data_IF_826131616593
#
_entry.id   IF_826131616593
#
_cell.length_a   1.000
_cell.length_b   1.000
_cell.length_c   1.000
_cell.angle_alpha   90.00
_cell.angle_beta   90.00
_cell.angle_gamma   90.00
#
_symmetry.space_group_name_H-M   'P 1'
#
loop_
_entity.id
_entity.type
_entity.pdbx_description
1 polymer ?
#
# COMPACT_ATOMS: atom_id res chain seq x y z
N UNK A 1 27.98 -33.94 -17.03
CA UNK A 1 27.22 -34.22 -16.18
C UNK A 1 25.82 -34.77 -16.73
N UNK A 2 24.99 -36.29 -16.57
CA UNK A 2 24.18 -36.76 -17.53
C UNK A 2 23.03 -36.32 -17.05
N UNK A 3 22.32 -36.29 -18.19
CA UNK A 3 20.43 -35.30 -18.08
C UNK A 3 19.63 -36.77 -17.45
N UNK A 4 20.25 -37.71 -16.32
CA UNK A 4 19.67 -38.85 -15.85
C UNK A 4 20.09 -38.79 -14.17
N UNK A 5 20.95 -37.75 -13.49
CA UNK A 5 21.80 -37.75 -12.46
C UNK A 5 20.29 -37.34 -11.32
N UNK A 6 19.87 -38.66 -10.65
CA UNK A 6 18.86 -38.72 -10.10
C UNK A 6 19.43 -37.36 -8.64
N UNK A 7 18.47 -36.75 -8.43
CA UNK A 7 18.74 -35.23 -7.21
C UNK A 7 18.29 -35.97 -6.17
N UNK A 8 18.31 -35.57 -4.95
CA UNK A 8 17.58 -35.44 -3.92
C UNK A 8 17.68 -34.09 -3.23
N UNK A 9 16.13 -33.89 -3.13
CA UNK A 9 16.05 -32.68 -1.45
C UNK A 9 16.96 -32.40 -0.33
N UNK A 10 17.56 -31.49 -0.65
CA UNK A 10 18.37 -31.37 0.85
C UNK A 10 17.54 -30.76 2.28
N UNK A 11 16.37 -30.52 1.82
CA UNK A 11 15.44 -30.15 2.84
C UNK A 11 15.24 -31.46 3.78
N UNK A 12 14.58 -32.33 2.72
CA UNK A 12 13.32 -33.52 3.39
C UNK A 12 14.20 -34.91 2.88
N UNK A 13 15.34 -34.76 2.37
CA UNK A 13 16.26 -36.47 1.75
C UNK A 13 15.41 -37.26 0.61
N UNK A 14 14.41 -36.23 0.29
CA UNK A 14 13.18 -37.40 -0.75
C UNK A 14 14.12 -36.88 -2.34
N UNK A 15 13.79 -38.04 -3.20
CA UNK A 15 14.25 -38.18 -4.32
C UNK A 15 13.17 -36.90 -4.90
N UNK A 16 14.01 -35.97 -5.99
CA UNK A 16 13.37 -35.25 -6.86
C UNK A 16 13.21 -35.78 -7.73
N UNK A 17 11.68 -35.47 -8.41
CA UNK A 17 10.94 -36.19 -9.75
C UNK A 17 11.41 -35.24 -10.98
N UNK A 18 11.52 -35.59 -11.90
CA UNK A 18 12.30 -34.94 -12.90
C UNK A 18 11.73 -33.05 -13.30
N UNK A 19 10.66 -32.98 -13.09
CA UNK A 19 10.46 -31.47 -13.25
C UNK A 19 10.19 -30.80 -12.12
N UNK A 20 10.28 -31.77 -10.45
CA UNK A 20 10.22 -31.28 -9.18
C UNK A 20 11.52 -30.36 -8.47
N UNK A 21 12.20 -30.34 -9.09
CA UNK A 21 13.45 -29.79 -8.99
C UNK A 21 13.15 -28.20 -8.39
N UNK A 22 13.42 -27.46 -7.17
CA UNK A 22 13.21 -26.33 -7.74
C UNK A 22 14.86 -25.79 -6.51
N UNK A 23 15.96 -25.14 -7.59
CA UNK A 23 17.34 -24.93 -6.95
C UNK A 23 17.44 -24.07 -6.79
N UNK A 24 18.35 -24.16 -4.82
CA UNK A 24 17.89 -23.20 -4.46
C UNK A 24 20.30 -22.67 -4.39
N UNK A 25 20.18 -22.19 -3.81
CA UNK A 25 22.00 -21.34 -3.88
C UNK A 25 23.23 -22.50 -3.89
N UNK A 26 22.69 -23.08 -2.79
CA UNK A 26 24.28 -24.15 -2.71
C UNK A 26 23.38 -25.40 -2.57
N UNK A 27 22.19 -25.79 -3.26
CA UNK A 27 21.64 -27.38 -2.84
C UNK A 27 20.00 -27.31 -3.53
N UNK A 28 19.46 -27.99 -3.35
CA UNK A 28 18.03 -28.13 -4.26
C UNK A 28 17.01 -28.70 -3.48
N UNK A 29 15.64 -27.90 -3.65
CA UNK A 29 14.74 -28.23 -3.07
C UNK A 29 13.63 -28.87 -4.10
N UNK A 30 12.74 -29.80 -3.66
CA UNK A 30 11.52 -30.03 -3.77
C UNK A 30 10.45 -29.49 -3.66
N UNK A 31 9.82 -29.65 -4.86
CA UNK A 31 8.37 -29.29 -4.85
C UNK A 31 7.22 -29.03 -3.63
N UNK A 32 7.54 -30.13 -2.97
CA UNK A 32 6.57 -29.71 -1.70
C UNK A 32 6.97 -29.34 -0.24
N UNK A 33 8.66 -29.48 -0.54
CA UNK A 33 9.03 -28.62 0.33
C UNK A 33 9.10 -27.00 0.30
N UNK A 34 9.04 -26.84 -1.29
CA UNK A 34 8.72 -25.35 -1.94
C UNK A 34 7.67 -24.67 -1.27
N UNK A 35 6.67 -25.73 -1.81
CA UNK A 35 5.10 -25.57 -1.43
C UNK A 35 4.77 -24.72 0.07
N UNK A 36 6.08 -25.61 0.75
CA UNK A 36 5.51 -25.09 2.61
C UNK A 36 6.26 -23.63 2.80
N UNK A 37 6.86 -22.86 2.00
CA UNK A 37 7.10 -21.63 2.12
C UNK A 37 6.51 -20.83 1.64
N UNK A 38 6.54 -19.43 2.58
CA UNK A 38 5.06 -18.35 2.24
C UNK A 38 5.16 -17.58 0.80
N UNK A 39 3.98 -18.15 -0.24
CA UNK A 39 3.68 -17.37 -0.87
C UNK A 39 4.34 -15.52 -1.87
N UNK A 40 4.55 -15.45 -0.34
CA UNK A 40 5.14 -14.04 -1.05
C UNK A 40 6.98 -13.95 -0.91
N UNK A 41 7.19 -15.54 -0.83
CA UNK A 41 8.55 -15.58 -0.51
C UNK A 41 9.50 -15.45 -2.22
N UNK A 42 10.16 -14.85 -2.60
CA UNK A 42 10.50 -14.98 -4.10
C UNK A 42 11.78 -15.08 -4.25
N UNK A 43 12.69 -14.76 -3.43
CA UNK A 43 14.37 -14.98 -3.25
C UNK A 43 14.79 -16.28 -3.49
N UNK A 44 13.31 -17.45 -3.54
CA UNK A 44 14.31 -19.11 -2.68
C UNK A 44 15.42 -19.34 -3.91
N UNK A 45 15.86 -18.61 -5.01
CA UNK A 45 17.09 -19.12 -5.89
C UNK A 45 18.32 -18.87 -5.30
N UNK A 46 18.25 -17.60 -4.83
CA UNK A 46 19.01 -16.96 -3.85
C UNK A 46 19.20 -17.69 -2.64
N UNK A 47 18.82 -18.54 -2.04
CA UNK A 47 18.42 -18.58 -0.34
C UNK A 47 19.78 -20.14 -0.45
N UNK A 48 20.08 -19.75 0.73
CA UNK A 48 21.02 -21.48 1.11
C UNK A 48 19.98 -22.04 1.89
N UNK A 49 20.13 -23.97 1.86
CA UNK A 49 19.40 -24.82 2.19
C UNK A 49 19.44 -24.47 3.62
N UNK A 50 20.27 -23.35 4.62
CA UNK A 50 20.06 -23.34 5.70
C UNK A 50 18.74 -22.10 5.93
N UNK A 51 18.94 -21.31 5.19
CA UNK A 51 17.83 -19.86 5.02
C UNK A 51 16.21 -20.86 4.82
N UNK A 52 16.22 -21.67 3.93
CA UNK A 52 15.22 -22.44 3.17
C UNK A 52 14.44 -23.22 4.96
N UNK A 53 15.68 -23.96 5.75
CA UNK A 53 14.89 -24.37 6.93
C UNK A 53 14.53 -23.98 8.06
N UNK A 54 15.08 -22.85 8.45
CA UNK A 54 14.63 -21.14 9.07
C UNK A 54 13.32 -21.12 8.78
N UNK A 55 13.39 -20.74 7.55
CA UNK A 55 11.77 -20.62 6.72
C UNK A 55 10.86 -21.31 7.62
N UNK A 56 11.10 -22.32 7.07
CA UNK A 56 10.10 -24.16 7.44
C UNK A 56 9.87 -23.77 8.59
N UNK A 57 11.07 -23.40 9.36
CA UNK A 57 10.32 -23.59 11.05
C UNK A 57 9.56 -22.13 11.68
N UNK A 58 9.74 -20.97 11.05
CA UNK A 58 8.96 -20.31 11.36
C UNK A 58 7.72 -20.15 10.47
N UNK A 59 7.37 -21.07 9.08
CA UNK A 59 6.39 -21.61 8.72
C UNK A 59 5.45 -22.46 10.08
N UNK A 60 6.11 -23.63 10.34
CA UNK A 60 5.26 -24.24 11.57
C UNK A 60 5.24 -23.19 12.94
N UNK A 61 5.94 -22.28 13.10
CA UNK A 61 5.22 -21.46 14.31
C UNK A 61 4.37 -20.70 13.82
N UNK A 62 4.37 -20.19 12.39
CA UNK A 62 2.84 -19.37 11.57
C UNK A 62 1.51 -20.19 12.08
N UNK A 63 1.54 -21.22 11.89
CA UNK A 63 0.77 -22.13 12.35
C UNK A 63 -0.60 -22.17 13.78
N UNK A 64 1.16 -22.11 14.69
CA UNK A 64 0.21 -21.92 15.81
C UNK A 64 -0.49 -20.45 16.16
N UNK A 65 0.03 -19.27 15.46
CA UNK A 65 -0.17 -18.00 15.34
C UNK A 65 -1.35 -18.22 14.76
N UNK A 66 -1.45 -18.61 13.70
CA UNK A 66 -2.73 -18.51 12.92
C UNK A 66 -3.87 -19.20 13.45
N UNK A 67 -3.93 -20.36 14.62
CA UNK A 67 -4.97 -21.07 15.19
C UNK A 67 -5.64 -19.84 16.04
N UNK A 68 -4.53 -18.80 16.64
CA UNK A 68 -5.44 -18.18 17.54
C UNK A 68 -6.04 -16.81 16.92
N UNK A 69 -5.34 -16.60 15.26
CA UNK A 69 -5.79 -15.23 15.26
C UNK A 69 -7.61 -15.84 14.64
N UNK A 70 -8.17 -14.12 14.88
CA UNK A 70 -9.92 -14.30 14.96
C UNK A 70 -10.06 -13.11 14.30
N UNK A 71 -10.12 -13.23 12.80
CA UNK A 71 -10.35 -11.69 11.87
C UNK A 71 -11.69 -10.86 12.33
N UNK A 72 -11.59 -9.93 12.69
CA UNK A 72 -12.71 -8.62 12.99
C UNK A 72 -13.24 -8.04 12.24
N UNK A 73 -12.16 -8.13 10.94
CA UNK A 73 -12.81 -7.38 9.79
C UNK A 73 -12.50 -8.49 8.56
N UNK A 74 -12.89 -8.40 7.27
CA UNK A 74 -12.22 -9.00 5.92
C UNK A 74 -12.62 -8.11 4.85
N UNK A 75 -11.80 -7.73 3.83
CA UNK A 75 -11.95 -6.88 2.61
C UNK A 75 -11.78 -7.66 1.63
N UNK A 76 -11.79 -7.50 0.93
CA UNK A 76 -11.84 -7.94 -0.34
C UNK A 76 -12.93 -9.36 -1.07
N UNK A 77 -12.73 -9.54 -2.20
CA UNK A 77 -13.76 -10.56 -2.82
C UNK A 77 -12.72 -11.98 -3.17
N UNK A 78 -11.81 -12.00 -3.83
CA UNK A 78 -11.31 -13.08 -4.28
C UNK A 78 -9.89 -12.87 -3.45
N UNK A 79 -8.96 -12.23 -3.51
CA UNK A 79 -8.28 -11.63 -2.82
C UNK A 79 -8.74 -10.85 -1.76
N UNK A 80 -8.40 -11.56 -0.21
CA UNK A 80 -9.25 -11.03 0.98
C UNK A 80 -7.92 -10.44 2.02
N UNK A 81 -7.98 -9.36 2.77
CA UNK A 81 -7.09 -9.01 3.79
C UNK A 81 -8.08 -9.43 4.99
N UNK A 82 -7.96 -10.35 5.58
CA UNK A 82 -8.50 -10.31 7.10
C UNK A 82 -7.53 -9.71 8.21
N UNK A 83 -8.08 -8.92 9.25
CA UNK A 83 -7.68 -7.93 9.91
C UNK A 83 -8.69 -8.82 11.36
N UNK A 84 -7.47 -9.00 12.15
CA UNK A 84 -7.42 -9.15 13.76
C UNK A 84 -7.19 -7.62 14.42
N UNK A 85 -7.88 -6.67 14.45
CA UNK A 85 -8.13 -5.73 15.32
C UNK A 85 -7.36 -5.57 17.12
N UNK A 86 -7.79 -6.58 17.14
CA UNK A 86 -7.51 -7.08 19.10
C UNK A 86 -6.19 -7.66 19.21
N UNK A 87 -5.86 -7.98 18.59
CA UNK A 87 -4.54 -9.12 17.88
C UNK A 87 -3.35 -8.04 17.55
N UNK A 88 -4.03 -7.40 17.02
CA UNK A 88 -3.34 -5.87 15.38
C UNK A 88 -2.62 -6.72 15.06
N UNK A 89 -3.52 -7.56 14.24
CA UNK A 89 -2.56 -8.86 13.22
C UNK A 89 -3.68 -8.83 11.80
N UNK A 90 -2.48 -9.12 10.76
CA UNK A 90 -3.60 -9.31 9.60
C UNK A 90 -3.10 -10.71 8.27
N UNK A 91 -4.13 -11.23 8.05
CA UNK A 91 -3.35 -12.13 6.58
C UNK A 91 -4.11 -11.62 5.37
N UNK A 92 -2.87 -11.47 4.28
CA UNK A 92 -3.70 -11.28 3.02
C UNK A 92 -3.62 -13.12 2.25
N UNK A 93 -4.29 -13.30 2.06
CA UNK A 93 -5.32 -14.66 0.96
C UNK A 93 -6.09 -14.81 0.00
N UNK A 94 -6.10 -15.42 -0.82
CA UNK A 94 -7.35 -15.39 -2.10
C UNK A 94 -7.69 -17.11 -1.47
N UNK A 95 -7.02 -17.82 -0.51
CA UNK A 95 -7.78 -19.27 -0.59
C UNK A 95 -8.65 -19.32 0.05
N UNK A 96 -9.90 -20.26 -0.24
CA UNK A 96 -11.32 -20.44 0.54
C UNK A 96 -10.91 -20.90 2.02
N UNK A 97 -10.09 -21.60 2.30
CA UNK A 97 -9.19 -21.61 3.64
C UNK A 97 -8.01 -21.21 4.26
N UNK A 98 -7.70 -20.21 4.31
CA UNK A 98 -6.50 -19.49 4.50
C UNK A 98 -5.83 -19.97 5.59
N UNK A 99 -6.18 -20.83 6.84
CA UNK A 99 -5.78 -21.81 7.43
C UNK A 99 -5.28 -23.05 7.04
N UNK A 100 -5.96 -23.54 6.31
CA UNK A 100 -5.34 -25.11 5.75
C UNK A 100 -4.15 -24.52 4.56
N UNK A 101 -4.00 -23.45 4.23
CA UNK A 101 -2.83 -23.28 3.43
C UNK A 101 -2.23 -21.85 4.47
N UNK A 102 -1.98 -22.22 5.62
CA UNK A 102 -1.34 -21.84 6.53
C UNK A 102 -0.57 -20.20 6.14
N UNK A 103 -1.85 -19.40 5.43
CA UNK A 103 -0.99 -18.08 5.19
C UNK A 103 -0.30 -17.80 6.27
N UNK A 104 0.26 -16.62 5.77
CA UNK A 104 1.44 -15.98 6.83
C UNK A 104 0.49 -14.43 7.61
N UNK A 105 0.61 -15.06 8.78
CA UNK A 105 -0.26 -13.72 10.07
C UNK A 105 1.48 -13.04 9.80
N UNK A 106 0.66 -11.27 9.75
CA UNK A 106 1.76 -10.55 9.87
C UNK A 106 1.32 -9.78 10.89
N UNK A 107 2.00 -9.10 11.99
CA UNK A 107 1.50 -7.70 13.08
C UNK A 107 1.47 -6.32 12.22
N UNK A 108 0.35 -5.54 12.35
CA UNK A 108 0.43 -4.50 11.81
C UNK A 108 1.36 -3.31 11.94
N UNK A 109 2.16 -3.93 13.20
CA UNK A 109 3.74 -2.81 13.54
C UNK A 109 4.68 -3.32 12.39
N UNK A 110 4.63 -4.14 11.93
CA UNK A 110 5.45 -4.64 10.60
C UNK A 110 5.03 -3.95 9.59
N UNK A 111 4.16 -3.24 9.14
CA UNK A 111 3.52 -2.42 7.90
C UNK A 111 4.64 -1.48 7.90
N UNK A 112 5.22 -1.04 6.61
CA UNK A 112 5.85 0.20 6.54
C UNK A 112 5.02 0.86 5.43
N UNK A 113 4.44 0.46 4.62
CA UNK A 113 3.69 1.45 3.62
C UNK A 113 2.61 0.29 3.04
N UNK A 114 1.56 0.91 2.61
CA UNK A 114 0.16 0.30 2.42
C UNK A 114 -0.47 1.31 0.94
N UNK A 115 -0.33 0.95 -0.04
CA UNK A 115 -0.91 1.69 -1.11
C UNK A 115 -1.46 0.84 -2.52
N UNK A 116 -2.47 1.41 -3.10
CA UNK A 116 -2.67 0.89 -4.54
C UNK A 116 -2.48 1.44 -5.68
N UNK A 117 -2.34 1.13 -6.61
CA UNK A 117 -2.48 1.45 -8.03
C UNK A 117 -3.49 1.39 -8.98
N UNK A 118 -3.86 1.80 -9.99
CA UNK A 118 -4.97 1.73 -10.94
C UNK A 118 -4.52 1.48 -12.40
N UNK A 119 -4.87 0.47 -12.51
CA UNK A 119 -4.11 0.24 -14.12
C UNK A 119 -5.37 0.29 -14.93
N UNK A 120 -4.92 0.52 -16.08
CA UNK A 120 -6.04 0.72 -17.31
C UNK A 120 -5.18 -0.20 -19.03
N UNK A 121 -6.04 -1.32 -18.72
CA UNK A 121 -5.44 -1.78 -20.08
C UNK A 121 -6.74 -1.06 -21.24
N UNK A 122 -5.94 -1.43 -22.42
CA UNK A 122 -6.66 -1.08 -23.43
C UNK A 122 -6.47 -1.91 -24.36
N UNK A 123 -7.77 -2.45 -25.18
CA UNK A 123 -7.27 -3.41 -26.20
C UNK A 123 -8.03 -2.70 -27.53
N UNK A 124 -7.58 -2.80 -28.64
CA UNK A 124 -8.25 -2.23 -30.16
C UNK A 124 -9.39 -3.05 -30.25
N UNK A 125 -10.41 -2.35 -30.53
CA UNK A 125 -11.62 -3.77 -31.39
C UNK A 125 -11.56 -3.69 -32.73
N UNK A 126 -11.32 -5.01 -33.34
CA UNK A 126 -11.46 -5.17 -34.78
C UNK A 126 -12.66 -5.66 -35.08
N UNK A 127 -12.83 -5.49 -36.53
CA UNK A 127 -13.93 -6.10 -37.39
C UNK A 127 -13.28 -7.04 -38.13
N UNK A 128 -14.09 -7.42 -39.12
CA UNK A 128 -13.93 -8.78 -40.47
C UNK A 128 -14.59 -7.79 -41.92
N UNK A 129 -13.41 -7.95 -42.85
CA UNK A 129 -13.68 -7.22 -43.50
C UNK A 129 -14.61 -8.09 -44.73
N UNK A 130 -15.01 -8.16 -45.83
CA UNK A 130 -15.47 -9.25 -46.65
C UNK A 130 -15.38 -10.44 -46.93
N UNK A 131 -13.40 -10.95 -47.04
CA UNK A 131 -13.16 -11.66 -46.79
C UNK A 131 -12.47 -12.34 -45.56
N UNK A 132 -13.52 -12.03 -44.62
CA UNK A 132 -13.19 -12.59 -43.30
C UNK A 132 -12.26 -12.63 -42.42
N UNK A 133 -10.87 -11.16 -43.33
CA UNK A 133 -9.94 -10.79 -42.63
C UNK A 133 -10.49 -9.89 -41.05
N UNK A 134 -9.34 -9.93 -40.32
CA UNK A 134 -9.42 -8.90 -39.02
C UNK A 134 -8.80 -7.71 -39.41
N UNK A 135 -9.71 -6.47 -39.08
CA UNK A 135 -9.06 -5.30 -39.48
C UNK A 135 -9.37 -4.10 -38.55
N UNK A 136 -8.78 -3.18 -38.28
CA UNK A 136 -9.08 -2.19 -37.71
C UNK A 136 -10.47 -1.36 -38.06
N UNK A 137 -11.10 -0.69 -36.83
CA UNK A 137 -12.33 0.38 -37.48
C UNK A 137 -11.53 1.34 -37.91
N UNK A 138 -12.21 2.18 -38.76
CA UNK A 138 -11.72 3.72 -39.37
C UNK A 138 -12.56 4.76 -38.49
N UNK A 139 -12.33 5.21 -37.87
CA UNK A 139 -11.22 5.36 -36.37
C UNK A 139 -11.22 4.57 -35.81
N UNK A 140 -10.46 3.95 -35.52
CA UNK A 140 -9.79 2.80 -34.93
C UNK A 140 -10.95 2.98 -33.10
N UNK A 141 -11.25 1.78 -32.81
CA UNK A 141 -12.16 1.37 -31.48
C UNK A 141 -11.24 0.61 -30.24
N UNK A 142 -11.64 1.39 -29.14
CA UNK A 142 -11.02 0.69 -28.12
C UNK A 142 -12.02 -0.29 -27.16
N UNK A 143 -11.57 -0.37 -26.41
CA UNK A 143 -12.35 -1.57 -25.09
C UNK A 143 -11.35 -0.73 -24.01
N UNK A 144 -11.36 -0.85 -23.16
CA UNK A 144 -11.06 -0.35 -21.86
C UNK A 144 -11.05 -1.14 -20.28
N UNK A 145 -10.46 -1.51 -19.79
CA UNK A 145 -10.66 -2.30 -18.54
C UNK A 145 -9.85 -1.81 -17.54
N UNK A 146 -10.11 -1.90 -16.10
CA UNK A 146 -9.32 -1.03 -14.73
C UNK A 146 -9.48 -2.61 -14.09
N UNK A 147 -8.05 -2.15 -13.21
CA UNK A 147 -7.97 -3.15 -12.17
C UNK A 147 -7.02 -2.21 -11.17
N UNK A 148 -7.29 -2.83 -10.08
CA UNK A 148 -6.87 -1.97 -8.79
C UNK A 148 -5.55 -3.27 -8.23
N UNK A 149 -4.58 -2.54 -7.87
CA UNK A 149 -3.32 -3.83 -7.65
C UNK A 149 -2.87 -3.15 -6.33
N UNK A 150 -2.88 -3.73 -5.16
CA UNK A 150 -2.51 -3.24 -3.79
C UNK A 150 -0.88 -3.97 -3.53
N UNK A 151 -0.63 -2.99 -2.90
CA UNK A 151 0.89 -3.58 -2.40
C UNK A 151 1.07 -2.87 -1.24
N UNK A 152 1.49 -3.93 -0.12
CA UNK A 152 1.92 -4.04 0.78
C UNK A 152 3.48 -4.16 1.50
N UNK A 153 4.29 -3.20 2.20
CA UNK A 153 5.35 -3.28 2.11
C UNK A 153 5.26 -3.33 3.90
N UNK A 154 6.04 -4.37 3.95
CA UNK A 154 6.56 -5.26 5.37
C UNK A 154 7.82 -4.99 5.57
N UNK A 155 7.84 -4.73 7.34
CA UNK A 155 9.65 -5.22 7.64
C UNK A 155 9.15 -7.15 8.35
N UNK A 156 9.01 -7.93 7.15
CA UNK A 156 9.58 -9.58 7.63
C UNK A 156 10.61 -10.16 7.08
N UNK A 157 11.07 -10.86 7.98
CA UNK A 157 12.33 -11.32 7.66
C UNK A 157 12.46 -12.60 6.11
N UNK A 158 11.56 -12.84 5.79
CA UNK A 158 11.50 -13.53 4.45
C UNK A 158 10.81 -13.05 3.20
N UNK A 159 10.27 -11.79 3.53
CA UNK A 159 9.60 -10.91 1.95
C UNK A 159 8.99 -9.84 2.78
N UNK A 160 9.61 -8.66 2.20
CA UNK A 160 9.45 -7.10 2.07
C UNK A 160 7.75 -6.79 1.74
N UNK A 161 7.34 -7.47 0.57
CA UNK A 161 6.02 -6.55 0.14
C UNK A 161 4.98 -8.02 -0.76
N UNK A 162 4.16 -7.37 -0.17
CA UNK A 162 3.12 -8.02 -0.12
C UNK A 162 1.77 -7.63 -1.60
N UNK A 163 1.96 -8.12 -3.10
CA UNK A 163 1.48 -7.63 -4.08
C UNK A 163 0.06 -8.67 -4.70
N UNK A 164 -1.21 -8.30 -4.81
CA UNK A 164 -2.01 -8.85 -5.32
C UNK A 164 -2.87 -7.66 -6.49
N UNK A 165 -3.91 -8.38 -6.91
CA UNK A 165 -5.30 -7.62 -7.46
C UNK A 165 -6.46 -8.01 -7.08
N UNK A 166 -6.45 -6.55 -6.48
CA UNK A 166 -8.12 -6.43 -5.74
C UNK A 166 -9.01 -6.62 -6.56
N UNK A 167 -9.27 -6.45 -7.44
CA UNK A 167 -10.64 -6.34 -8.90
C UNK A 167 -10.24 -7.82 -9.23
N UNK A 168 -11.73 -8.59 -8.50
CA UNK A 168 -12.23 -10.07 -9.27
C UNK A 168 -12.75 -10.31 -10.97
N UNK A 169 -12.74 -8.75 -11.08
CA UNK A 169 -13.68 -8.30 -12.41
C UNK A 169 -12.91 -7.13 -12.67
N UNK A 170 -12.68 -6.45 -14.30
CA UNK A 170 -12.20 -5.28 -14.34
C UNK A 170 -13.13 -4.85 -15.30
N UNK A 171 -13.57 -3.60 -14.29
CA UNK A 171 -14.63 -2.95 -14.84
C UNK A 171 -14.11 -2.19 -15.88
N UNK A 172 -15.23 -1.96 -17.33
CA UNK A 172 -14.86 -1.39 -18.43
C UNK A 172 -14.49 0.47 -18.13
N UNK A 173 -14.90 1.35 -16.89
CA UNK A 173 -14.85 2.45 -17.02
C UNK A 173 -14.95 2.77 -15.16
N UNK A 174 -13.55 3.78 -14.79
CA UNK A 174 -13.51 3.92 -13.01
C UNK A 174 -15.07 4.39 -13.02
N UNK A 175 -15.87 5.30 -13.46
CA UNK A 175 -17.16 5.92 -13.63
C UNK A 175 -18.47 4.96 -12.88
N UNK A 176 -17.96 3.02 -12.76
CA UNK A 176 -18.61 2.49 -12.14
C UNK A 176 -19.05 2.46 -11.09
N UNK A 177 -20.40 1.98 -10.85
CA UNK A 177 -20.48 1.81 -9.05
C UNK A 177 -19.42 0.75 -8.68
N UNK A 178 -18.98 -0.72 -9.52
CA UNK A 178 -18.78 -1.61 -9.59
C UNK A 178 -16.95 -1.33 -9.15
N UNK A 179 -16.35 -0.35 -10.05
CA UNK A 179 -14.63 0.30 -9.93
C UNK A 179 -14.99 1.04 -8.56
N UNK A 180 -15.92 1.89 -8.10
CA UNK A 180 -16.29 2.76 -6.92
C UNK A 180 -15.71 1.69 -5.69
N UNK A 181 -16.42 0.48 -5.72
CA UNK A 181 -16.66 -0.32 -4.39
C UNK A 181 -15.18 -0.79 -4.30
N UNK A 182 -14.36 -1.40 -5.37
CA UNK A 182 -13.13 -1.46 -5.29
C UNK A 182 -12.17 -0.71 -4.92
N UNK A 183 -12.42 0.87 -5.24
CA UNK A 183 -11.54 1.60 -4.92
C UNK A 183 -11.76 2.07 -3.47
N UNK A 184 -13.07 1.87 -2.78
CA UNK A 184 -13.39 1.70 -1.62
C UNK A 184 -13.02 0.58 -0.41
N UNK A 185 -13.00 -0.67 -0.95
CA UNK A 185 -12.13 -1.48 -0.30
C UNK A 185 -10.47 -1.08 -0.25
N UNK A 186 -10.21 -1.00 -1.49
CA UNK A 186 -8.37 -0.19 -1.74
C UNK A 186 -8.55 0.76 -0.40
N UNK A 187 -8.99 1.66 -0.55
CA UNK A 187 -8.45 2.57 0.41
C UNK A 187 -9.06 2.06 2.44
N UNK A 188 -10.03 1.48 2.20
CA UNK A 188 -10.26 0.88 3.66
C UNK A 188 -8.85 -0.19 4.11
N UNK A 189 -8.67 -0.60 3.51
CA UNK A 189 -7.66 -1.51 3.53
C UNK A 189 -6.09 -0.75 3.48
N UNK A 190 -5.88 0.20 3.30
CA UNK A 190 -4.64 0.84 3.21
C UNK A 190 -4.95 1.70 4.76
N UNK A 191 -6.24 2.25 4.97
CA UNK A 191 -6.26 3.10 6.62
C UNK A 191 -6.58 1.91 7.22
N UNK A 192 -6.61 0.57 7.32
CA UNK A 192 -6.91 -0.83 8.30
C UNK A 192 -5.00 -0.45 8.24
N UNK A 193 -4.28 -0.78 7.68
CA UNK A 193 -2.98 -1.22 7.72
C UNK A 193 -1.94 -0.42 8.12
N UNK A 194 -2.14 1.21 7.64
CA UNK A 194 -1.74 2.00 8.39
C UNK A 194 -1.48 2.81 9.41
N UNK A 195 -3.25 2.68 10.47
CA UNK A 195 -3.93 3.55 11.35
C UNK A 195 -3.76 4.91 10.52
N UNK A 196 -3.60 5.29 9.21
CA UNK A 196 -4.05 6.66 9.17
C UNK A 196 -5.69 6.54 8.24
N UNK A 197 -6.47 7.09 9.12
CA UNK A 197 -7.84 7.41 8.59
C UNK A 197 -7.88 7.32 7.33
N UNK A 198 -8.62 6.55 6.49
CA UNK A 198 -8.82 6.47 5.21
C UNK A 198 -8.75 8.32 4.24
N UNK A 199 -8.12 7.83 3.06
CA UNK A 199 -7.78 9.52 2.32
C UNK A 199 -9.16 9.95 1.65
N UNK A 200 -9.56 10.68 2.01
CA UNK A 200 -10.89 11.70 1.75
C UNK A 200 -10.85 11.40 0.44
N UNK A 201 -11.73 10.29 -0.36
CA UNK A 201 -11.76 10.01 -1.71
C UNK A 201 -12.23 11.27 -2.95
N UNK A 202 -11.58 12.07 -3.56
CA UNK A 202 -12.25 12.58 -4.44
C UNK A 202 -13.96 12.44 -5.00
N UNK A 203 -14.58 12.94 -4.28
CA UNK A 203 -16.19 12.75 -4.38
C UNK A 203 -17.31 12.48 -3.76
N UNK A 204 -16.68 12.39 -2.12
CA UNK A 204 -18.08 12.11 -0.95
C UNK A 204 -18.49 13.85 -0.67
N UNK A 205 -20.05 13.87 -1.22
CA UNK A 205 -20.77 15.29 -0.55
C UNK A 205 -20.32 15.48 0.59
N UNK A 206 -19.93 16.06 1.16
CA UNK A 206 -20.06 16.57 2.83
C UNK A 206 -21.55 16.49 3.20
N UNK A 207 -22.03 15.54 3.91
CA UNK A 207 -22.75 15.51 4.86
C UNK A 207 -22.24 16.45 6.25
N UNK A 208 -22.61 17.77 5.93
CA UNK A 208 -22.67 18.85 7.45
C UNK A 208 -23.16 18.18 8.62
N UNK A 209 -22.45 18.69 9.27
CA UNK A 209 -23.30 18.23 10.84
C UNK A 209 -24.45 18.84 11.10
N UNK A 210 -25.59 18.47 11.36
CA UNK A 210 -26.61 18.99 11.82
C UNK A 210 -26.44 19.73 13.13
N UNK A 211 -25.88 20.73 13.55
CA UNK A 211 -25.86 21.39 14.77
C UNK A 211 -26.88 21.86 15.35
N UNK A 212 -26.99 21.50 16.28
CA UNK A 212 -28.69 21.23 17.13
C UNK A 212 -28.51 23.02 17.50
N UNK A 213 -29.85 23.69 17.05
CA UNK A 213 -29.83 25.07 17.47
C UNK A 213 -30.44 25.01 18.90
N UNK A 214 -30.00 25.99 19.31
CA UNK A 214 -31.19 26.03 20.88
C UNK A 214 -32.05 26.71 20.43
N UNK A 215 -33.36 26.46 21.01
CA UNK A 215 -34.22 26.97 21.02
C UNK A 215 -34.44 28.50 21.78
N UNK A 216 -34.65 29.29 21.27
CA UNK A 216 -35.08 30.84 22.26
C UNK A 216 -35.11 31.99 21.16
N UNK A 217 -36.93 32.36 21.30
CA UNK A 217 -37.07 33.52 20.78
C UNK A 217 -38.30 34.41 19.82
N UNK A 218 -39.59 34.41 20.20
CA UNK A 218 -40.63 34.67 19.05
C UNK A 218 -40.23 36.04 18.27
N UNK A 219 -41.09 35.99 16.94
CA UNK A 219 -40.32 36.85 16.06
C UNK A 219 -41.37 38.45 16.59
N UNK A 220 -41.06 39.27 16.53
CA UNK A 220 -41.78 40.65 16.85
C UNK A 220 -41.79 41.10 15.38
N UNK A 221 -43.21 41.32 15.33
CA UNK A 221 -43.85 42.12 14.09
C UNK A 221 -43.08 43.03 13.50
N UNK A 222 -43.03 43.55 12.03
CA UNK A 222 -42.62 44.97 11.30
C UNK A 222 -43.80 45.35 10.82
N UNK A 223 -44.02 46.62 10.40
CA UNK A 223 -45.23 47.43 10.42
C UNK A 223 -44.98 47.22 8.24
N UNK A 224 -46.53 47.07 8.30
CA UNK A 224 -46.59 47.55 6.10
C UNK A 224 -46.06 48.90 6.44
N UNK A 225 -45.55 49.01 5.37
CA UNK A 225 -45.23 50.52 4.55
C UNK A 225 -45.03 50.32 3.36
N UNK A 226 -45.95 50.86 2.60
CA UNK A 226 -46.65 50.78 1.22
C UNK A 226 -45.36 51.13 0.26
N UNK A 227 -45.58 50.42 -0.77
CA UNK A 227 -45.25 50.71 -2.38
C UNK A 227 -45.40 52.08 -3.07
N UNK A 228 -44.98 52.59 -3.58
CA UNK A 228 -45.04 53.29 -5.00
C UNK A 228 -44.75 52.80 -6.25
N UNK A 229 -45.56 52.93 -7.30
CA UNK A 229 -45.55 52.65 -8.58
C UNK A 229 -44.62 53.58 -9.29
N UNK A 230 -43.68 53.32 -10.42
CA UNK A 230 -43.79 53.99 -11.58
C UNK A 230 -42.31 53.61 -12.28
N UNK A 231 -43.14 53.08 -13.66
CA UNK A 231 -42.77 53.67 -14.80
C UNK A 231 -41.09 53.37 -15.82
N UNK A 232 -41.18 53.17 -16.45
CA UNK A 232 -40.31 51.92 -17.70
C UNK A 232 -39.35 52.64 -18.27
N UNK A 233 -38.85 51.21 -19.26
CA UNK A 233 -37.56 50.85 -19.79
C UNK A 233 -37.44 51.60 -21.11
N UNK A 234 -36.00 52.00 -20.83
CA UNK A 234 -35.35 53.23 -22.10
C UNK A 234 -34.56 51.99 -22.95
N UNK A 235 -34.57 51.75 -23.69
CA UNK A 235 -33.79 51.28 -25.18
C UNK A 235 -32.32 51.15 -24.77
N UNK A 236 -31.59 49.57 -25.32
CA UNK A 236 -30.41 49.79 -25.62
C UNK A 236 -29.74 50.89 -27.33
N UNK A 237 -28.47 50.97 -27.23
CA UNK A 237 -28.05 50.95 -28.66
C UNK A 237 -26.59 50.00 -28.79
N UNK A 238 -26.97 49.42 -30.03
CA UNK A 238 -26.21 48.57 -30.92
C UNK A 238 -24.83 49.48 -31.26
N UNK A 239 -23.45 48.85 -30.81
CA UNK A 239 -22.56 49.50 -31.21
C UNK A 239 -20.98 48.84 -31.04
N UNK A 240 -20.34 47.61 -31.94
CA UNK A 240 -19.17 47.03 -32.41
C UNK A 240 -18.56 48.20 -32.91
N UNK A 241 -17.15 48.60 -32.65
CA UNK A 241 -16.32 48.15 -33.78
C UNK A 241 -15.11 46.92 -33.24
N UNK A 242 -14.77 46.21 -33.89
CA UNK A 242 -13.38 45.68 -34.95
C UNK A 242 -12.12 45.82 -33.94
N UNK A 243 -11.65 45.05 -33.51
CA UNK A 243 -10.08 44.46 -33.08
C UNK A 243 -9.11 45.02 -34.30
N UNK A 244 -7.78 45.22 -33.55
CA UNK A 244 -6.95 45.33 -34.82
C UNK A 244 -5.55 44.17 -34.49
N UNK A 245 -5.54 43.84 -35.38
CA UNK A 245 -4.44 42.89 -35.28
C UNK A 245 -3.09 43.66 -35.03
N UNK A 246 -1.90 42.90 -34.09
CA UNK A 246 -0.47 44.19 -34.16
C UNK A 246 0.49 42.69 -32.85
N UNK A 247 0.62 42.36 -34.02
CA UNK A 247 2.31 41.61 -33.94
C UNK A 247 3.37 41.62 -33.10
N UNK A 248 4.22 40.30 -33.05
CA UNK A 248 5.03 39.97 -31.69
C UNK A 248 6.41 40.56 -32.10
N UNK A 249 7.13 40.97 -31.51
CA UNK A 249 8.19 41.12 -32.02
C UNK A 249 9.15 39.73 -31.32
N UNK A 250 9.93 39.13 -32.43
CA UNK A 250 11.23 38.10 -32.06
C UNK A 250 12.02 39.37 -31.25
N UNK A 251 12.69 38.08 -30.30
CA UNK A 251 14.53 38.05 -29.69
C UNK A 251 14.37 38.60 -28.55
N UNK A 252 15.52 37.74 -27.41
CA UNK A 252 16.70 37.46 -27.57
C UNK A 252 16.76 36.70 -26.63
N UNK A 253 18.33 36.33 -26.30
CA UNK A 253 18.65 34.94 -25.69
C UNK A 253 19.23 35.08 -24.33
N UNK A 254 19.56 34.23 -23.62
CA UNK A 254 20.08 34.28 -22.11
C UNK A 254 21.64 34.82 -21.60
N UNK A 255 21.25 35.71 -20.69
CA UNK A 255 22.86 36.07 -20.06
C UNK A 255 23.36 34.91 -19.02
N UNK A 256 24.07 35.16 -19.31
CA UNK A 256 25.02 33.76 -18.10
C UNK A 256 25.40 34.02 -16.85
N UNK A 257 25.25 33.64 -15.75
CA UNK A 257 26.14 33.43 -14.21
C UNK A 257 27.06 34.36 -14.34
N UNK A 258 27.71 35.09 -13.97
CA UNK A 258 29.03 35.21 -13.01
C UNK A 258 28.90 33.91 -11.84
N UNK A 259 30.25 33.84 -11.79
CA UNK A 259 30.85 33.18 -10.63
C UNK A 259 31.04 34.05 -9.51
N UNK A 260 31.15 33.99 -8.67
CA UNK A 260 31.15 34.91 -7.22
C UNK A 260 31.23 34.00 -6.27
N UNK A 261 32.49 33.79 -5.82
CA UNK A 261 34.04 33.66 -4.71
C UNK A 261 33.27 33.77 -3.14
N UNK A 262 33.51 32.76 -2.20
CA UNK A 262 33.33 32.43 -1.04
C UNK A 262 34.16 33.08 0.07
N UNK A 263 33.97 34.08 0.49
CA UNK A 263 34.84 34.33 1.49
C UNK A 263 35.23 33.15 2.81
N UNK A 264 36.47 32.94 3.38
CA UNK A 264 36.48 31.85 4.24
C UNK A 264 36.40 32.78 5.64
N UNK A 265 36.13 32.42 6.64
CA UNK A 265 36.55 32.67 7.86
C UNK A 265 35.56 33.35 9.35
N UNK A 266 35.25 32.71 9.82
CA UNK A 266 35.58 33.32 11.34
C UNK A 266 34.43 32.63 12.22
N UNK A 267 35.71 32.15 13.07
CA UNK A 267 35.78 31.33 14.69
C UNK A 267 34.52 31.52 15.54
N UNK A 268 33.99 30.62 16.06
CA UNK A 268 33.35 30.20 17.19
C UNK A 268 33.64 30.21 18.17
N UNK A 269 32.77 31.33 19.16
CA UNK A 269 32.80 31.27 20.83
C UNK A 269 32.78 30.24 21.31
N UNK A 270 33.15 29.92 22.05
CA UNK A 270 32.84 28.94 23.77
C UNK A 270 31.69 29.38 24.30
N UNK A 271 30.78 29.19 24.38
CA UNK A 271 29.44 28.71 25.16
C UNK A 271 29.40 28.10 26.09
N UNK A 272 28.86 28.14 27.61
CA UNK A 272 28.73 27.09 28.70
C UNK A 272 27.90 25.99 28.11
N UNK A 273 27.84 25.15 28.71
CA UNK A 273 26.31 24.28 28.86
C UNK A 273 25.75 24.70 29.92
N UNK A 274 24.77 24.46 30.71
CA UNK A 274 24.37 24.52 31.61
C UNK A 274 23.75 22.77 31.79
N UNK A 275 24.31 22.51 33.13
CA UNK A 275 23.95 21.42 33.47
C UNK A 275 21.93 21.06 33.98
N UNK A 276 21.79 20.38 33.69
CA UNK A 276 20.72 19.81 33.98
C UNK A 276 20.08 18.38 33.27
N UNK A 277 19.74 17.57 34.67
CA UNK A 277 19.07 16.70 35.22
C UNK A 277 18.97 15.13 34.13
N UNK A 278 19.59 14.20 34.42
CA UNK A 278 19.58 13.00 34.41
C UNK A 278 18.32 12.54 33.76
N UNK A 279 17.99 11.91 33.73
CA UNK A 279 16.78 11.35 33.90
C UNK A 279 16.59 9.79 34.85
N UNK A 280 15.85 9.86 35.86
CA UNK A 280 15.85 9.03 36.69
C UNK A 280 15.75 7.45 36.21
N UNK A 281 16.60 6.48 36.47
CA UNK A 281 16.52 5.24 36.33
C UNK A 281 15.50 4.58 36.83
N UNK A 282 14.29 3.82 36.14
CA UNK A 282 13.85 3.13 37.32
C UNK A 282 14.66 1.69 37.27
N UNK A 283 14.72 1.77 38.80
CA UNK A 283 15.83 0.19 39.40
C UNK A 283 14.83 -0.99 38.55
N UNK A 284 14.76 -2.03 37.87
CA UNK A 284 13.91 -2.83 37.77
C UNK A 284 14.60 -4.12 39.01
N UNK A 285 13.33 -4.82 39.39
CA UNK A 285 13.37 -5.75 40.86
C UNK A 285 14.89 -6.73 40.11
N UNK A 286 15.97 -6.98 41.20
CA UNK A 286 16.85 -7.72 41.06
C UNK A 286 16.85 -9.24 40.74
N UNK A 287 17.45 -9.61 39.21
CA UNK A 287 17.03 -11.55 38.94
C UNK A 287 16.92 -12.03 37.89
N UNK A 288 16.53 -10.77 36.88
CA UNK A 288 16.41 -11.31 35.14
C UNK A 288 17.62 -10.92 34.33
N UNK A 289 18.41 -11.78 33.95
CA UNK A 289 19.64 -11.26 32.87
C UNK A 289 19.34 -10.86 31.71
N UNK A 290 19.59 -9.70 32.04
CA UNK A 290 19.27 -8.53 30.45
C UNK A 290 19.89 -8.91 29.34
N UNK A 291 19.64 -9.59 28.47
CA UNK A 291 20.48 -9.49 27.14
C UNK A 291 20.36 -8.26 25.52
N UNK A 292 21.00 -8.05 24.88
CA UNK A 292 20.89 -7.26 24.00
C UNK A 292 21.15 -8.27 22.58
N UNK A 293 19.70 -7.72 21.61
CA UNK A 293 19.59 -8.55 20.47
C UNK A 293 20.61 -8.02 19.46
N UNK A 294 21.34 -9.28 18.86
CA UNK A 294 22.22 -8.77 18.26
C UNK A 294 21.79 -8.42 16.77
N UNK A 295 20.49 -8.46 16.61
CA UNK A 295 19.99 -8.02 15.07
C UNK A 295 19.54 -6.63 15.21
N UNK A 296 18.97 -6.63 16.15
CA UNK A 296 18.54 -4.90 16.19
C UNK A 296 18.69 -4.16 17.82
N UNK A 297 19.94 -4.78 18.42
CA UNK A 297 20.58 -4.05 19.89
C UNK A 297 19.36 -3.96 20.62
N UNK A 298 17.85 -4.12 20.66
CA UNK A 298 16.90 -4.31 21.80
C UNK A 298 17.59 -5.10 23.20
N UNK A 299 17.23 -4.21 24.37
CA UNK A 299 17.63 -4.78 25.44
C UNK A 299 15.78 -5.73 25.64
N UNK A 300 16.13 -7.37 26.44
CA UNK A 300 15.54 -7.96 26.50
C UNK A 300 15.76 -8.91 27.79
N UNK A 301 14.67 -9.49 28.36
CA UNK A 301 14.51 -10.39 29.43
C UNK A 301 14.37 -11.28 29.59
N UNK A 302 13.51 -12.12 28.20
CA UNK A 302 12.58 -13.11 27.22
C UNK A 302 13.66 -13.98 26.96
N UNK A 303 13.33 -15.52 26.48
CA UNK A 303 14.24 -16.10 25.90
C UNK A 303 14.22 -15.72 24.42
N UNK A 304 13.13 -14.64 23.80
CA UNK A 304 13.39 -13.89 22.10
C UNK A 304 13.07 -12.90 22.62
N UNK A 305 14.14 -12.20 21.35
CA UNK A 305 14.00 -10.21 21.15
C UNK A 305 12.67 -9.82 20.78
N UNK A 306 11.80 -9.39 22.30
CA UNK A 306 10.88 -8.40 22.14
C UNK A 306 10.54 -7.38 20.99
N UNK A 307 11.52 -7.03 20.37
CA UNK A 307 11.54 -6.23 18.96
C UNK A 307 11.68 -6.96 17.98
N UNK A 308 12.45 -8.05 17.39
CA UNK A 308 12.50 -8.53 16.39
C UNK A 308 12.28 -10.13 16.25
N UNK A 309 11.86 -10.61 17.60
CA UNK A 309 11.82 -12.26 17.35
C UNK A 309 12.70 -12.69 17.17
N UNK A 310 13.97 -12.41 17.37
CA UNK A 310 15.20 -13.24 17.43
C UNK A 310 15.66 -13.82 18.62
N UNK A 311 16.04 -15.39 18.34
CA UNK A 311 16.38 -16.12 20.26
C UNK A 311 17.35 -15.76 20.34
N UNK A 312 17.54 -15.99 21.86
CA UNK A 312 18.74 -15.54 22.90
C UNK A 312 19.54 -16.82 22.62
N UNK A 313 20.88 -15.99 21.92
CA UNK A 313 22.15 -17.42 21.88
C UNK A 313 22.36 -17.60 22.50
#
# INVERSE_FOLDING_TARGET
>A
MGLFDKKFCDICGEKIGMLGNRKLEDGNCCKDCARKLSPFFSERRQSTVEEIKQQLVYREQNKQVLMSFNPTRVIGTDWKVYIDDNQRKFVVSRARDYRAENADVIDLAQVTAANYNVDEDRDEIYTQDSNGNRVSYSPPRYEYSYKIEMTINVNSPYFSEIEFELTDHRPDSRYTEEFRRYEQMANEIVAALTGQGAPMGYGAPMQQPYGQQPYGQPPMQQPYGQQPYGQPPMQQPYGQPQQPYGQQPYGQPPMQQPYGQQPYGQQQPYGQQPYGQQPQQQYAPAGAMQWFCPNCGAANTTNFCQNCGTPKA
#
